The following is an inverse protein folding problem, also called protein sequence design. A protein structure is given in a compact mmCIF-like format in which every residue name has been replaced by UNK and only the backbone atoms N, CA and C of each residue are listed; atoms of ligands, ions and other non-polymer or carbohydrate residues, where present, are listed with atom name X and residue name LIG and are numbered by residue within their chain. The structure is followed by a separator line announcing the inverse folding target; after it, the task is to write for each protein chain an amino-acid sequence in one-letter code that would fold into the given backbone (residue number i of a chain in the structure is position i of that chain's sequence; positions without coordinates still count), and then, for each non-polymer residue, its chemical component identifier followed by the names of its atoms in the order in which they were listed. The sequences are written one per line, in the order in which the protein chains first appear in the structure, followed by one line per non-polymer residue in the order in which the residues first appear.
data_IF_323818835342
#
_entry.id   IF_323818835342
#
_cell.length_a   1.000
_cell.length_b   1.000
_cell.length_c   1.000
_cell.angle_alpha   90.00
_cell.angle_beta   90.00
_cell.angle_gamma   90.00
#
_symmetry.space_group_name_H-M   'P 1'
#
loop_
_entity.id
_entity.type
_entity.pdbx_description
1 polymer ?
#
# COMPACT_ATOMS: atom_id res chain seq x y z
N UNK A 1 23.60 -27.96 25.32
CA UNK A 1 23.09 -28.88 23.65
C UNK A 1 21.65 -29.29 24.16
N UNK A 2 21.92 -29.92 24.85
CA UNK A 2 20.36 -31.24 25.58
C UNK A 2 19.02 -29.82 25.80
N UNK A 3 19.30 -29.00 26.49
CA UNK A 3 18.30 -28.10 27.32
C UNK A 3 17.25 -27.14 26.28
N UNK A 4 18.39 -26.91 25.14
CA UNK A 4 17.98 -26.25 23.70
C UNK A 4 16.79 -26.90 23.18
N UNK A 5 17.38 -28.32 22.82
CA UNK A 5 16.68 -29.37 21.96
C UNK A 5 15.32 -29.82 23.19
N UNK A 6 15.11 -30.35 24.34
CA UNK A 6 13.81 -30.16 25.21
C UNK A 6 13.25 -29.17 25.18
N UNK A 7 13.64 -27.68 25.51
CA UNK A 7 12.80 -26.43 24.66
C UNK A 7 11.81 -26.40 23.53
N UNK A 8 12.72 -26.79 22.27
CA UNK A 8 12.02 -27.01 20.80
C UNK A 8 11.11 -28.02 20.92
N UNK A 9 11.26 -29.29 21.47
CA UNK A 9 10.53 -30.62 21.79
C UNK A 9 9.42 -29.92 22.47
N UNK A 10 9.04 -29.80 23.42
CA UNK A 10 8.10 -29.31 24.47
C UNK A 10 7.23 -28.03 23.71
N UNK A 11 7.92 -27.43 23.65
CA UNK A 11 6.90 -26.07 22.63
C UNK A 11 6.48 -27.23 21.11
N UNK A 12 6.98 -27.62 20.66
CA UNK A 12 6.01 -28.11 19.98
C UNK A 12 4.97 -29.18 19.90
N UNK A 13 5.48 -29.86 21.32
CA UNK A 13 4.00 -30.70 21.99
C UNK A 13 2.97 -29.67 22.46
N UNK A 14 3.59 -28.84 22.67
CA UNK A 14 2.38 -27.72 22.95
C UNK A 14 1.33 -26.80 22.03
N UNK A 15 2.24 -27.02 20.88
CA UNK A 15 1.57 -26.37 19.28
C UNK A 15 0.34 -27.58 19.07
N UNK A 16 1.08 -28.59 19.00
CA UNK A 16 0.41 -30.09 18.68
C UNK A 16 -0.81 -30.05 19.67
N UNK A 17 -0.50 -29.99 20.78
CA UNK A 17 -2.17 -30.39 21.40
C UNK A 17 -2.64 -29.02 21.69
N UNK A 18 -2.48 -28.01 21.22
CA UNK A 18 -3.03 -26.52 20.78
C UNK A 18 -3.99 -27.25 19.35
N UNK A 19 -3.56 -27.35 18.69
CA UNK A 19 -4.37 -28.07 16.82
C UNK A 19 -4.88 -29.09 17.41
N UNK A 20 -4.73 -30.25 17.92
CA UNK A 20 -5.73 -31.45 18.32
C UNK A 20 -6.63 -30.87 19.17
N UNK A 21 -6.69 -29.32 19.62
CA UNK A 21 -8.20 -29.01 20.50
C UNK A 21 -9.21 -28.92 19.29
N UNK A 22 -8.60 -28.49 18.30
CA UNK A 22 -9.52 -27.93 17.67
C UNK A 22 -10.25 -28.51 16.54
N UNK A 23 -9.77 -29.95 16.42
CA UNK A 23 -10.50 -31.33 15.81
C UNK A 23 -11.69 -31.86 16.11
N UNK A 24 -11.49 -31.21 17.61
CA UNK A 24 -12.58 -31.62 18.22
C UNK A 24 -14.02 -30.47 18.56
N UNK A 25 -14.02 -29.53 17.97
CA UNK A 25 -15.09 -28.56 17.67
C UNK A 25 -16.21 -28.98 16.79
N UNK A 26 -17.21 -29.26 16.71
CA UNK A 26 -18.66 -29.82 16.27
C UNK A 26 -19.26 -28.95 15.45
N UNK A 27 -19.14 -27.39 15.60
CA UNK A 27 -19.79 -26.81 15.12
C UNK A 27 -19.32 -25.57 15.00
N UNK A 28 -19.65 -24.36 13.92
CA UNK A 28 -18.44 -23.05 13.30
C UNK A 28 -19.30 -22.17 14.22
N UNK A 29 -20.30 -22.73 14.65
CA UNK A 29 -20.24 -21.30 16.65
C UNK A 29 -19.20 -21.97 17.60
N UNK A 30 -19.04 -22.85 17.71
CA UNK A 30 -17.82 -23.28 18.59
C UNK A 30 -16.61 -22.80 18.75
N UNK A 31 -16.08 -22.91 17.31
CA UNK A 31 -15.14 -22.41 16.00
C UNK A 31 -14.99 -20.86 16.05
N UNK A 32 -16.13 -20.42 16.59
CA UNK A 32 -16.41 -18.78 16.44
C UNK A 32 -16.25 -18.25 17.58
N UNK A 33 -16.48 -18.72 18.40
CA UNK A 33 -16.29 -18.28 19.99
C UNK A 33 -14.98 -18.51 20.55
N UNK A 34 -14.36 -19.99 20.07
CA UNK A 34 -12.78 -20.20 20.53
C UNK A 34 -11.96 -18.77 19.79
N UNK A 35 -12.37 -18.51 18.84
CA UNK A 35 -11.19 -17.83 17.71
C UNK A 35 -11.14 -16.33 18.14
N UNK A 36 -12.85 -16.06 18.53
CA UNK A 36 -13.11 -14.84 19.34
C UNK A 36 -12.68 -14.31 20.92
N UNK A 37 -12.64 -14.96 21.27
CA UNK A 37 -12.37 -15.65 22.78
C UNK A 37 -11.04 -14.54 23.23
N UNK A 38 -11.36 -13.27 23.85
CA UNK A 38 -10.87 -12.86 24.54
C UNK A 38 -11.18 -12.22 26.22
N UNK A 39 -10.42 -12.64 27.18
CA UNK A 39 -10.27 -12.85 28.42
C UNK A 39 -10.84 -11.82 28.97
N UNK A 40 -10.77 -10.62 28.58
CA UNK A 40 -10.87 -9.06 29.09
C UNK A 40 -12.40 -9.05 28.45
N UNK A 41 -12.67 -8.86 27.30
CA UNK A 41 -13.27 -8.71 26.31
C UNK A 41 -14.95 -9.15 27.32
N UNK A 42 -16.07 -8.37 26.42
CA UNK A 42 -17.39 -9.27 26.52
C UNK A 42 -17.27 -10.81 26.05
N UNK A 43 -18.32 -11.23 25.89
CA UNK A 43 -18.59 -12.61 25.47
C UNK A 43 -18.99 -12.10 24.07
N UNK A 44 -18.37 -13.12 22.75
CA UNK A 44 -18.94 -13.42 21.52
C UNK A 44 -20.40 -13.79 21.10
N UNK A 45 -21.07 -12.57 21.17
CA UNK A 45 -23.12 -12.90 20.29
C UNK A 45 -22.72 -13.15 18.86
N UNK A 46 -23.67 -14.49 18.40
CA UNK A 46 -23.99 -14.72 16.86
C UNK A 46 -24.20 -13.49 16.40
N UNK A 47 -23.37 -12.65 15.18
CA UNK A 47 -23.77 -11.34 14.79
C UNK A 47 -22.82 -10.60 15.06
N UNK A 48 -22.26 -10.11 16.23
CA UNK A 48 -20.72 -9.28 16.25
C UNK A 48 -19.50 -9.29 15.59
N UNK A 49 -19.14 -8.29 14.98
CA UNK A 49 -17.58 -8.40 14.12
C UNK A 49 -16.75 -8.81 15.07
N UNK A 50 -16.45 -10.19 14.12
CA UNK A 50 -15.67 -11.21 13.94
C UNK A 50 -14.40 -9.91 14.34
N UNK A 51 -13.84 -10.01 15.68
CA UNK A 51 -11.80 -9.11 16.21
C UNK A 51 -10.95 -10.69 15.80
N UNK A 52 -11.72 -11.64 15.92
CA UNK A 52 -10.38 -12.81 15.67
C UNK A 52 -9.53 -12.98 16.78
N UNK A 53 -9.68 -12.16 18.01
CA UNK A 53 -8.53 -11.90 19.11
C UNK A 53 -7.50 -12.99 19.31
N UNK A 54 -8.16 -14.69 19.56
CA UNK A 54 -7.89 -15.60 19.86
C UNK A 54 -6.60 -16.35 18.85
N UNK A 55 -7.21 -15.90 17.14
CA UNK A 55 -6.32 -16.28 16.14
C UNK A 55 -5.00 -14.90 16.02
N UNK A 56 -5.61 -13.52 16.14
CA UNK A 56 -4.50 -12.46 16.01
C UNK A 56 -3.44 -13.21 17.52
N UNK A 57 -3.46 -13.67 18.88
CA UNK A 57 -2.40 -14.13 19.48
C UNK A 57 -2.18 -15.46 19.21
N UNK A 58 -2.58 -16.49 18.73
CA UNK A 58 -2.08 -17.55 17.86
C UNK A 58 -0.77 -16.94 16.65
N UNK A 59 -0.87 -16.22 16.03
CA UNK A 59 -0.18 -15.46 14.79
C UNK A 59 1.01 -15.13 15.45
N UNK A 60 0.53 -14.08 16.65
CA UNK A 60 1.63 -13.60 17.46
C UNK A 60 2.83 -14.41 17.73
N UNK A 61 2.50 -15.24 18.43
CA UNK A 61 3.09 -16.59 18.64
C UNK A 61 3.79 -17.60 17.81
N UNK A 62 3.48 -17.57 16.61
CA UNK A 62 3.74 -18.39 15.61
C UNK A 62 3.60 -19.74 15.43
N UNK A 63 2.09 -19.65 15.76
CA UNK A 63 1.40 -21.28 15.72
C UNK A 63 0.84 -21.55 14.55
N UNK A 64 1.84 -21.85 13.99
CA UNK A 64 1.52 -22.27 12.28
C UNK A 64 0.64 -23.21 12.21
N UNK A 65 0.91 -24.21 13.05
CA UNK A 65 -0.34 -25.50 12.69
C UNK A 65 -1.61 -24.86 13.02
N UNK A 66 -2.15 -24.54 14.38
CA UNK A 66 -3.01 -24.02 14.60
C UNK A 66 -3.82 -23.11 13.54
N UNK A 67 -3.16 -21.74 13.09
CA UNK A 67 -3.06 -21.26 11.92
C UNK A 67 -3.97 -21.75 10.79
N UNK A 68 -3.14 -23.11 10.13
CA UNK A 68 -3.74 -23.75 9.17
C UNK A 68 -4.72 -25.00 8.79
N UNK A 69 -5.04 -25.20 10.40
CA UNK A 69 -5.86 -25.73 10.60
C UNK A 69 -7.02 -25.79 9.35
N UNK A 70 -8.21 -26.86 9.08
CA UNK A 70 -8.95 -26.62 7.85
C UNK A 70 -9.87 -25.54 8.56
N UNK A 71 -10.72 -26.07 9.68
CA UNK A 71 -11.52 -25.41 10.10
C UNK A 71 -11.62 -24.04 10.50
N UNK A 72 -10.24 -23.43 10.31
CA UNK A 72 -9.62 -22.39 10.93
C UNK A 72 -9.92 -21.70 9.90
N UNK A 73 -9.18 -22.09 8.65
CA UNK A 73 -8.77 -21.65 7.27
C UNK A 73 -10.48 -21.88 6.82
N UNK A 74 -11.75 -22.39 6.59
CA UNK A 74 -12.71 -22.53 6.14
C UNK A 74 -13.35 -21.26 6.88
N UNK A 75 -13.29 -21.21 8.05
CA UNK A 75 -13.90 -19.56 8.58
C UNK A 75 -13.31 -18.21 8.03
N UNK A 76 -12.02 -18.55 7.75
CA UNK A 76 -10.80 -17.21 7.57
C UNK A 76 -12.00 -16.94 5.80
N UNK A 77 -11.54 -18.47 4.71
CA UNK A 77 -12.13 -18.26 3.83
C UNK A 77 -13.87 -17.89 3.86
N UNK A 78 -14.86 -18.17 4.65
CA UNK A 78 -16.08 -17.42 4.40
C UNK A 78 -16.20 -15.76 5.03
N UNK A 79 -15.36 -15.30 5.98
CA UNK A 79 -15.43 -14.05 6.24
C UNK A 79 -14.35 -13.34 5.15
N UNK A 80 -13.30 -13.68 4.37
CA UNK A 80 -12.93 -13.34 2.79
C UNK A 80 -13.86 -13.12 2.13
N UNK A 81 -14.63 -14.28 2.01
CA UNK A 81 -15.55 -14.17 0.42
C UNK A 81 -16.88 -13.59 0.48
N UNK A 82 -17.32 -13.69 1.89
CA UNK A 82 -18.79 -12.54 2.34
C UNK A 82 -19.64 -11.62 1.28
N UNK A 83 -18.74 -11.60 0.18
CA UNK A 83 -19.29 -10.20 -0.50
C UNK A 83 -19.67 -10.57 -1.61
N UNK A 84 -18.68 -12.22 -2.41
CA UNK A 84 -19.40 -12.35 -3.62
C UNK A 84 -20.01 -14.10 -3.56
N UNK A 85 -21.60 -13.92 -3.57
CA UNK A 85 -21.81 -15.18 -3.33
C UNK A 85 -21.36 -16.00 -4.69
N UNK A 86 -20.97 -17.30 -4.55
CA UNK A 86 -20.46 -18.21 -5.77
C UNK A 86 -19.01 -17.93 -6.56
N UNK A 87 -18.22 -16.81 -5.97
CA UNK A 87 -17.02 -16.38 -6.79
C UNK A 87 -16.41 -17.70 -6.40
N UNK A 88 -16.07 -18.14 -5.51
CA UNK A 88 -15.05 -19.44 -5.14
C UNK A 88 -15.79 -20.61 -6.69
N UNK A 89 -16.89 -20.54 -7.43
CA UNK A 89 -17.74 -21.79 -8.14
C UNK A 89 -17.26 -21.15 -9.12
N UNK A 90 -17.03 -19.96 -9.77
CA UNK A 90 -16.74 -19.41 -10.85
C UNK A 90 -15.65 -19.95 -11.63
N UNK A 91 -15.87 -20.33 -12.76
CA UNK A 91 -14.36 -20.45 -13.67
C UNK A 91 -13.32 -19.07 -13.67
N UNK A 92 -12.08 -19.57 -14.01
CA UNK A 92 -11.10 -18.22 -13.25
C UNK A 92 -10.78 -17.72 -14.59
N UNK A 93 -11.62 -17.29 -15.64
CA UNK A 93 -12.08 -16.33 -16.52
C UNK A 93 -12.89 -15.24 -15.74
N UNK A 94 -13.90 -15.91 -15.47
CA UNK A 94 -14.85 -15.24 -14.67
C UNK A 94 -14.31 -14.48 -13.46
N UNK A 95 -13.97 -15.51 -12.67
CA UNK A 95 -13.06 -14.59 -12.06
C UNK A 95 -12.08 -13.15 -11.75
N UNK A 96 -11.24 -13.17 -13.22
CA UNK A 96 -10.53 -12.35 -13.58
C UNK A 96 -11.15 -11.27 -13.95
N UNK A 97 -12.24 -11.93 -14.65
CA UNK A 97 -13.31 -10.38 -15.20
C UNK A 97 -14.07 -9.74 -14.14
N UNK A 98 -14.55 -10.31 -12.97
CA UNK A 98 -14.92 -9.82 -11.77
C UNK A 98 -14.03 -9.19 -10.69
N UNK A 99 -12.71 -9.52 -10.88
CA UNK A 99 -11.54 -8.94 -10.38
C UNK A 99 -11.06 -7.40 -11.00
N UNK A 100 -10.95 -7.56 -12.55
CA UNK A 100 -10.39 -6.44 -13.27
C UNK A 100 -11.48 -5.71 -13.17
N UNK A 101 -12.69 -5.97 -13.23
CA UNK A 101 -14.13 -4.96 -12.74
C UNK A 101 -13.75 -4.24 -11.72
N UNK A 102 -13.76 -4.90 -11.04
CA UNK A 102 -13.60 -4.34 -9.40
C UNK A 102 -12.60 -3.38 -8.98
N UNK A 103 -11.09 -3.57 -10.00
CA UNK A 103 -10.13 -3.27 -9.47
C UNK A 103 -10.47 -1.63 -10.25
N UNK A 104 -10.28 -1.99 -12.12
CA UNK A 104 -11.31 -0.79 -12.64
C UNK A 104 -11.70 0.53 -12.09
N UNK A 105 -12.82 -0.14 -11.23
CA UNK A 105 -14.12 0.41 -10.48
C UNK A 105 -13.56 0.85 -8.72
N UNK A 106 -11.83 0.75 -8.74
CA UNK A 106 -11.70 0.87 -7.54
C UNK A 106 -11.88 2.75 -7.23
N UNK A 107 -11.52 3.59 -8.00
CA UNK A 107 -11.77 5.02 -7.24
C UNK A 107 -13.65 5.69 -7.40
N UNK A 108 -14.33 4.63 -7.38
CA UNK A 108 -15.75 4.65 -7.50
C UNK A 108 -16.14 4.41 -6.23
N UNK A 109 -15.44 3.12 -6.15
CA UNK A 109 -15.78 2.42 -4.72
C UNK A 109 -15.22 3.63 -3.61
N UNK A 110 -13.91 3.65 -3.74
CA UNK A 110 -13.36 4.85 -2.78
C UNK A 110 -14.47 6.00 -2.32
N UNK A 111 -14.70 6.90 -3.35
CA UNK A 111 -15.47 8.24 -3.12
C UNK A 111 -16.47 7.84 -2.68
N UNK A 112 -17.56 6.92 -2.89
CA UNK A 112 -18.81 6.18 -2.46
C UNK A 112 -18.61 6.12 -0.85
N UNK A 113 -17.45 5.32 -0.46
CA UNK A 113 -17.37 4.95 0.62
C UNK A 113 -16.75 6.37 1.72
N UNK A 114 -16.22 7.30 0.98
CA UNK A 114 -15.99 8.87 1.58
C UNK A 114 -17.42 9.20 1.96
N UNK A 115 -18.12 9.62 0.89
CA UNK A 115 -18.81 10.09 0.73
C UNK A 115 -20.70 9.75 1.24
N UNK A 116 -20.91 8.50 1.13
CA UNK A 116 -21.79 7.81 1.45
C UNK A 116 -21.87 6.30 1.73
N UNK A 117 -21.02 6.47 3.34
CA UNK A 117 -20.46 5.02 4.09
C UNK A 117 -21.63 4.12 4.04
N UNK A 118 -23.02 4.16 3.91
CA UNK A 118 -24.15 3.22 4.17
C UNK A 118 -24.58 3.03 3.47
N UNK A 119 -24.64 3.32 2.42
CA UNK A 119 -25.05 3.30 0.74
C UNK A 119 -24.71 1.61 0.28
N UNK A 120 -25.20 0.80 -0.32
CA UNK A 120 -25.02 -0.46 -1.20
C UNK A 120 -23.30 -0.91 -1.69
N UNK A 121 -22.73 0.24 -1.98
CA UNK A 121 -21.22 0.16 -3.06
C UNK A 121 -20.46 0.79 -1.48
N UNK A 122 -21.01 1.46 -0.28
CA UNK A 122 -20.24 1.81 0.36
C UNK A 122 -20.18 0.74 1.74
N UNK A 123 -20.62 -0.01 1.54
CA UNK A 123 -21.28 -1.23 2.29
C UNK A 123 -20.00 -2.62 1.45
N UNK A 124 -20.02 -2.48 0.02
CA UNK A 124 -19.71 -3.67 -0.54
C UNK A 124 -17.51 -3.37 -0.36
N UNK A 125 -17.50 -1.94 -0.25
CA UNK A 125 -16.13 -1.71 0.14
C UNK A 125 -15.42 -2.42 1.40
N UNK A 126 -16.39 -2.34 2.45
CA UNK A 126 -16.07 -2.91 3.17
C UNK A 126 -15.30 -3.99 3.38
N UNK A 127 -15.97 -4.86 2.65
CA UNK A 127 -15.66 -6.33 2.74
C UNK A 127 -13.94 -6.71 2.38
N UNK A 128 -13.54 -7.66 2.86
CA UNK A 128 -11.89 -7.74 3.48
C UNK A 128 -11.74 -8.05 1.32
N UNK A 129 -11.99 -8.70 0.97
CA UNK A 129 -11.75 -9.36 -0.63
C UNK A 129 -11.57 -8.37 -1.79
N UNK A 130 -12.94 -7.92 -1.52
CA UNK A 130 -12.75 -6.38 -2.38
C UNK A 130 -11.86 -4.85 -2.05
N UNK A 131 -12.02 -4.75 -0.34
CA UNK A 131 -11.09 -4.04 0.08
C UNK A 131 -9.52 -4.48 -0.49
N UNK A 132 -9.10 -5.87 -0.29
CA UNK A 132 -7.88 -5.94 -0.67
C UNK A 132 -7.23 -5.35 -2.35
N UNK A 133 -8.65 -6.03 -3.18
CA UNK A 133 -8.67 -5.61 -4.71
C UNK A 133 -8.67 -4.44 -5.02
N UNK A 134 -9.58 -3.44 -4.34
CA UNK A 134 -9.21 -1.96 -4.52
C UNK A 134 -7.97 -1.40 -4.01
N UNK A 135 -7.33 -1.82 -2.91
CA UNK A 135 -5.83 -1.27 -2.78
C UNK A 135 -4.87 -2.12 -3.49
N UNK A 136 -5.08 -3.19 -4.12
CA UNK A 136 -4.38 -3.53 -5.00
C UNK A 136 -4.27 -2.61 -6.01
N UNK A 137 -5.18 -2.71 -6.88
CA UNK A 137 -5.59 -1.62 -7.82
C UNK A 137 -4.72 0.23 -8.24
N UNK A 138 -4.95 0.26 -6.06
CA UNK A 138 -4.57 1.64 -6.04
C UNK A 138 -3.07 1.42 -6.29
N UNK A 139 -2.68 0.54 -5.98
CA UNK A 139 -0.90 0.31 -6.18
C UNK A 139 -0.51 0.30 -7.36
N UNK A 140 -1.39 -0.88 -8.14
CA UNK A 140 -0.80 -0.86 -9.95
C UNK A 140 -1.10 0.53 -10.28
N UNK A 141 -1.91 1.33 -9.95
CA UNK A 141 -1.95 3.01 -10.63
C UNK A 141 -1.06 3.44 -10.28
N UNK A 142 -0.78 3.66 -9.16
CA UNK A 142 0.41 4.20 -8.73
C UNK A 142 1.71 4.06 -9.30
N UNK A 143 1.70 2.61 -9.32
CA UNK A 143 3.26 1.84 -10.20
C UNK A 143 3.06 3.04 -11.71
N UNK A 144 2.04 2.37 -12.36
CA UNK A 144 1.36 2.52 -13.94
C UNK A 144 1.97 4.34 -13.59
N UNK A 145 1.70 5.46 -12.75
CA UNK A 145 1.71 6.57 -12.97
C UNK A 145 3.53 7.00 -12.87
N UNK A 146 4.43 6.61 -12.04
CA UNK A 146 5.71 6.50 -11.69
C UNK A 146 6.45 5.82 -13.28
N UNK A 147 5.79 4.82 -14.08
CA UNK A 147 6.47 4.55 -15.30
C UNK A 147 5.82 5.79 -16.53
N UNK A 148 4.75 6.63 -16.14
CA UNK A 148 4.04 7.22 -16.99
C UNK A 148 5.09 8.41 -16.75
N UNK A 149 5.37 8.98 -15.33
CA UNK A 149 6.30 9.96 -15.12
C UNK A 149 7.51 10.08 -15.69
N UNK A 150 8.45 8.42 -15.59
CA UNK A 150 9.48 7.91 -16.21
C UNK A 150 9.83 8.36 -17.77
N UNK A 151 8.45 7.99 -18.31
CA UNK A 151 8.52 7.88 -19.75
C UNK A 151 7.96 9.19 -20.46
N UNK A 152 8.10 10.41 -19.39
CA UNK A 152 7.79 11.61 -19.83
C UNK A 152 6.47 12.20 -20.75
N UNK A 153 5.46 11.03 -20.62
CA UNK A 153 4.39 10.72 -21.34
C UNK A 153 3.61 12.35 -21.46
N UNK A 154 3.51 13.02 -20.48
CA UNK A 154 3.03 14.32 -21.03
C UNK A 154 3.65 15.09 -22.08
N UNK A 155 5.01 15.00 -22.57
CA UNK A 155 5.44 15.67 -23.93
C UNK A 155 4.90 14.51 -24.80
N UNK A 156 4.61 13.02 -24.81
CA UNK A 156 4.57 12.35 -25.72
C UNK A 156 2.87 12.96 -26.13
N UNK A 157 1.62 12.59 -25.34
CA UNK A 157 0.48 13.25 -24.85
C UNK A 157 0.38 14.49 -25.73
N UNK A 158 0.86 15.47 -25.11
CA UNK A 158 0.84 16.89 -25.88
C UNK A 158 1.50 16.99 -27.63
N UNK A 159 2.15 15.93 -27.70
CA UNK A 159 3.02 15.93 -29.13
C UNK A 159 1.90 15.38 -30.15
N UNK A 160 1.05 14.20 -29.53
CA UNK A 160 0.11 13.45 -30.31
C UNK A 160 -1.25 13.87 -30.38
N UNK A 161 -1.86 14.72 -28.98
CA UNK A 161 -3.17 15.24 -28.50
C UNK A 161 -3.48 16.46 -28.64
N UNK A 162 -2.31 17.44 -28.44
CA UNK A 162 -2.10 18.66 -27.99
C UNK A 162 -2.28 19.60 -29.09
N UNK A 163 -3.29 20.36 -28.78
CA UNK A 163 -3.29 22.05 -29.62
C UNK A 163 -1.89 22.43 -30.10
N UNK A 164 -1.63 23.17 -31.33
CA UNK A 164 -0.40 24.07 -31.68
C UNK A 164 -0.03 24.45 -30.11
N UNK A 165 -0.50 25.90 -29.66
CA UNK A 165 -0.34 26.74 -28.44
C UNK A 165 0.43 25.77 -27.26
N UNK A 166 0.16 24.55 -27.11
CA UNK A 166 0.32 23.74 -26.16
C UNK A 166 1.84 22.84 -26.66
N UNK A 167 2.19 22.79 -27.95
CA UNK A 167 2.89 22.29 -28.43
C UNK A 167 4.13 23.13 -28.42
N UNK A 168 3.56 24.54 -28.44
CA UNK A 168 4.75 25.56 -28.38
C UNK A 168 4.90 25.89 -27.21
N UNK A 169 4.32 25.79 -26.02
CA UNK A 169 3.99 25.78 -24.85
C UNK A 169 5.29 24.94 -24.14
N UNK A 170 5.22 24.13 -24.40
CA UNK A 170 5.68 22.67 -24.18
C UNK A 170 7.28 22.66 -24.95
N UNK A 171 7.36 22.82 -25.91
CA UNK A 171 8.62 23.30 -26.79
C UNK A 171 9.73 24.38 -25.98
N UNK A 172 8.88 24.83 -25.46
CA UNK A 172 9.56 26.33 -24.49
C UNK A 172 9.35 25.96 -23.18
N UNK A 173 8.84 25.37 -22.91
CA UNK A 173 8.83 24.78 -21.02
C UNK A 173 9.54 23.59 -21.07
N UNK A 174 10.80 23.39 -21.90
CA UNK A 174 11.48 21.95 -21.97
C UNK A 174 11.64 21.28 -20.42
N UNK A 175 11.21 20.60 -19.82
CA UNK A 175 10.90 19.82 -18.49
C UNK A 175 12.43 19.49 -17.64
N UNK A 176 13.38 19.90 -18.17
CA UNK A 176 14.62 19.97 -18.18
C UNK A 176 15.14 21.50 -17.88
N UNK A 177 14.34 22.15 -17.52
CA UNK A 177 14.93 23.61 -16.77
C UNK A 177 15.09 23.09 -15.47
N UNK A 178 15.85 23.39 -14.77
CA UNK A 178 16.67 23.66 -13.63
C UNK A 178 15.39 23.96 -12.40
N UNK A 179 14.64 23.26 -11.52
CA UNK A 179 13.67 24.26 -10.76
C UNK A 179 12.18 24.43 -11.32
N UNK A 180 11.77 23.60 -12.42
CA UNK A 180 10.95 23.75 -12.95
C UNK A 180 9.72 22.82 -12.07
N UNK A 181 8.47 23.79 -12.34
CA UNK A 181 7.18 23.07 -11.09
C UNK A 181 6.63 21.83 -11.72
N UNK A 182 5.77 21.16 -10.74
CA UNK A 182 5.80 19.88 -10.51
C UNK A 182 4.55 19.74 -11.51
N UNK A 183 5.48 18.60 -12.77
CA UNK A 183 4.41 17.98 -13.74
C UNK A 183 2.47 17.82 -12.98
N UNK A 184 1.75 17.20 -13.89
CA UNK A 184 0.25 16.94 -13.74
C UNK A 184 0.88 15.80 -12.62
N UNK A 185 1.37 14.56 -13.79
CA UNK A 185 1.64 13.46 -13.04
C UNK A 185 2.23 13.48 -12.03
N UNK A 186 3.29 14.22 -11.64
CA UNK A 186 3.97 14.83 -10.09
C UNK A 186 3.09 15.12 -9.41
N UNK A 187 2.11 15.41 -9.32
CA UNK A 187 1.25 16.48 -8.24
C UNK A 187 0.24 15.21 -8.12
N UNK A 188 -0.27 13.81 -9.31
CA UNK A 188 -0.71 12.85 -8.82
C UNK A 188 0.26 11.89 -7.72
N UNK A 189 1.54 11.61 -8.20
CA UNK A 189 2.33 10.92 -7.41
C UNK A 189 2.75 11.68 -6.31
N UNK A 190 2.15 12.99 -5.90
CA UNK A 190 2.76 13.29 -4.62
C UNK A 190 1.72 12.97 -3.74
N UNK A 191 -0.01 13.35 -4.24
CA UNK A 191 -0.99 12.32 -3.50
C UNK A 191 -0.94 11.47 -3.45
N UNK A 192 -0.25 10.75 -4.07
CA UNK A 192 -0.30 9.28 -3.43
C UNK A 192 0.95 8.86 -2.26
N UNK A 193 2.25 9.53 -2.73
CA UNK A 193 3.11 9.61 -1.69
C UNK A 193 2.68 9.72 -0.20
N UNK A 194 1.93 11.03 0.03
CA UNK A 194 1.16 11.58 1.22
C UNK A 194 0.13 10.45 1.80
N UNK A 195 -0.46 9.79 0.98
CA UNK A 195 -1.33 9.14 1.52
C UNK A 195 -0.70 8.00 2.45
N UNK A 196 0.60 7.13 1.68
CA UNK A 196 1.10 6.11 1.69
C UNK A 196 1.94 6.70 3.36
N UNK A 197 2.77 7.92 3.39
CA UNK A 197 3.48 8.12 4.63
C UNK A 197 1.99 8.11 5.65
N UNK A 198 0.89 8.74 5.46
CA UNK A 198 0.01 8.41 6.38
C UNK A 198 -0.26 7.32 6.64
N UNK A 199 -0.54 6.09 5.80
CA UNK A 199 -0.64 4.83 6.01
C UNK A 199 0.85 4.19 7.49
N UNK A 200 1.60 4.47 6.80
CA UNK A 200 2.59 4.01 7.79
C UNK A 200 2.94 4.71 9.11
N UNK A 201 2.70 6.33 8.95
CA UNK A 201 2.37 6.74 10.30
C UNK A 201 1.19 5.72 11.51
N UNK A 202 0.53 5.67 10.99
CA UNK A 202 -1.10 4.96 11.42
C UNK A 202 -0.49 3.79 11.95
N UNK A 203 0.36 2.96 11.03
CA UNK A 203 0.56 1.30 11.62
C UNK A 203 1.95 1.67 12.55
N UNK A 204 2.76 2.61 12.73
CA UNK A 204 3.70 2.28 13.47
C UNK A 204 2.96 3.44 14.78
N UNK A 205 2.25 3.90 14.72
CA UNK A 205 1.52 3.91 15.84
C UNK A 205 0.52 3.05 16.52
N UNK A 206 0.12 2.48 15.51
CA UNK A 206 -1.03 1.11 16.12
C UNK A 206 -0.24 -0.11 16.69
N UNK A 207 0.70 -0.36 16.13
CA UNK A 207 1.52 -1.75 16.47
C UNK A 207 2.36 -1.24 17.26
N UNK A 208 3.52 0.11 17.76
CA UNK A 208 4.75 0.34 18.45
C UNK A 208 5.78 0.00 17.73
N UNK A 209 6.69 0.92 17.71
CA UNK A 209 7.90 0.93 17.52
C UNK A 209 8.25 -0.75 17.14
N UNK A 210 8.88 -1.35 18.37
CA UNK A 210 9.46 -2.50 18.54
C UNK A 210 8.96 -3.74 17.74
N UNK A 211 7.49 -3.90 17.72
CA UNK A 211 6.67 -4.72 16.93
C UNK A 211 7.22 -4.47 15.15
N UNK A 212 6.95 -2.76 15.32
CA UNK A 212 7.39 -2.48 14.00
C UNK A 212 8.51 -3.02 12.82
N UNK A 213 9.36 -2.60 13.48
CA UNK A 213 11.28 -2.95 13.00
C UNK A 213 11.46 -4.10 13.20
N UNK A 214 10.97 -5.32 13.90
CA UNK A 214 10.86 -6.50 13.46
C UNK A 214 10.48 -6.72 12.08
N UNK A 215 9.42 -6.06 11.34
CA UNK A 215 9.41 -6.77 10.43
C UNK A 215 10.20 -5.59 9.16
N UNK A 216 10.46 -6.87 8.35
CA UNK A 216 11.69 -6.52 7.25
C UNK A 216 10.65 -5.91 6.37
N UNK A 217 9.57 -6.12 5.84
CA UNK A 217 8.98 -5.42 5.03
C UNK A 217 8.28 -3.70 5.14
N UNK A 218 7.98 -3.82 6.49
CA UNK A 218 8.14 -1.92 7.09
C UNK A 218 9.21 -1.60 7.28
N UNK A 219 10.44 -2.01 7.44
CA UNK A 219 11.60 -1.32 6.77
C UNK A 219 12.06 -0.73 5.51
N UNK A 220 11.93 -1.74 4.80
CA UNK A 220 11.24 -1.28 3.27
C UNK A 220 10.21 -0.20 3.37
N UNK A 221 9.35 -0.25 3.19
CA UNK A 221 8.17 0.82 3.29
C UNK A 221 9.05 2.17 3.94
N UNK A 222 9.66 2.32 5.08
CA UNK A 222 9.94 3.44 5.81
C UNK A 222 10.94 4.05 4.78
N UNK A 223 12.25 3.48 3.94
CA UNK A 223 13.11 3.87 3.15
C UNK A 223 12.87 4.49 2.00
N UNK A 224 11.53 3.74 1.64
CA UNK A 224 10.94 3.98 0.12
C UNK A 224 10.63 5.45 0.53
N UNK A 225 9.61 5.19 1.79
CA UNK A 225 8.57 6.66 2.04
C UNK A 225 9.58 7.90 2.33
N UNK A 226 11.34 7.94 2.98
CA UNK A 226 11.78 8.78 2.89
C UNK A 226 12.62 9.03 1.93
N UNK A 227 13.26 8.33 1.37
CA UNK A 227 13.71 8.42 -0.35
C UNK A 227 12.46 9.25 -1.30
N UNK A 228 11.43 9.37 -1.17
CA UNK A 228 10.27 10.15 -1.54
C UNK A 228 10.21 11.40 -1.19
N UNK A 229 9.94 11.75 0.24
CA UNK A 229 10.21 12.57 1.30
C UNK A 229 11.86 13.48 0.58
N UNK A 230 12.78 13.14 0.84
CA UNK A 230 13.97 13.55 0.22
C UNK A 230 14.11 14.14 -0.99
N UNK A 231 13.89 13.18 -2.08
CA UNK A 231 13.12 13.75 -3.47
C UNK A 231 12.40 14.98 -3.56
N UNK A 232 11.22 15.05 -2.61
CA UNK A 232 10.10 16.31 -2.98
C UNK A 232 11.25 17.37 -1.96
N UNK A 233 12.12 17.24 -1.13
CA UNK A 233 12.44 18.38 -0.30
C UNK A 233 13.81 19.00 -0.98
N UNK A 234 14.43 17.72 -1.84
CA UNK A 234 15.81 18.40 -2.70
C UNK A 234 14.85 19.41 -3.84
N UNK A 235 13.87 18.60 -4.71
CA UNK A 235 12.61 19.01 -5.36
C UNK A 235 12.52 20.97 -4.91
N UNK A 236 11.85 20.83 -3.69
CA UNK A 236 11.34 22.04 -3.44
C UNK A 236 13.29 23.20 -3.35
N UNK A 237 14.06 22.79 -2.65
CA UNK A 237 15.14 23.37 -2.86
C UNK A 237 15.74 24.06 -3.66
N UNK A 238 15.82 23.59 -5.11
CA UNK A 238 16.28 23.86 -6.24
C UNK A 238 15.33 24.47 -6.58
N UNK A 239 14.04 24.65 -6.64
CA UNK A 239 12.99 25.68 -7.14
C UNK A 239 13.25 26.99 -6.36
N UNK A 240 13.33 27.32 -5.09
CA UNK A 240 13.69 28.57 -4.34
C UNK A 240 15.02 28.64 -4.82
N UNK A 241 16.62 28.12 -4.84
CA UNK A 241 17.22 28.23 -5.57
C UNK A 241 17.41 28.76 -6.86
N UNK A 242 16.72 28.38 -7.98
CA UNK A 242 16.36 29.15 -9.26
C UNK A 242 16.09 30.22 -9.28
N UNK A 243 14.91 30.57 -8.18
CA UNK A 243 14.20 31.93 -8.22
C UNK A 243 14.75 32.70 -7.54
N UNK A 244 15.92 32.73 -6.78
CA UNK A 244 16.94 33.40 -6.31
C UNK A 244 17.94 33.83 -7.11
N UNK A 245 18.38 32.87 -8.35
CA UNK A 245 19.08 33.18 -9.19
C UNK A 245 18.87 33.92 -10.45
N UNK A 246 17.15 34.03 -10.69
CA UNK A 246 16.79 34.40 -11.29
C UNK A 246 16.16 36.15 -10.61
N UNK A 247 15.91 36.53 -9.49
CA UNK A 247 16.15 37.80 -8.80
C UNK A 247 17.35 38.30 -8.88
N UNK A 248 18.15 37.63 -9.20
CA UNK A 248 19.85 38.54 -8.97
C UNK A 248 20.35 38.21 -10.24
N UNK A 249 20.09 37.46 -11.24
CA UNK A 249 20.34 38.26 -12.96
C UNK A 249 21.50 37.45 -12.88
N UNK A 250 21.96 36.45 -12.15
CA UNK A 250 23.10 35.58 -12.13
C UNK A 250 23.39 35.13 -13.40
N UNK A 251 22.66 34.75 -14.44
CA UNK A 251 22.55 34.32 -15.78
C UNK A 251 22.48 32.35 -15.53
N UNK A 252 22.52 32.06 -13.97
CA UNK A 252 22.85 30.36 -14.48
C UNK A 252 21.70 30.06 -14.13
N UNK A 253 20.79 30.48 -13.91
CA UNK A 253 19.11 29.65 -13.75
C UNK A 253 18.55 29.06 -15.49
N UNK A 254 19.31 29.77 -16.25
CA UNK A 254 18.93 29.16 -17.44
C UNK A 254 20.09 28.23 -18.45
N UNK A 255 21.01 27.54 -17.64
CA UNK A 255 22.31 27.03 -17.57
C UNK A 255 21.74 25.59 -18.50
N UNK A 256 22.38 25.23 -19.23
CA UNK A 256 21.92 23.23 -20.07
C UNK A 256 22.54 22.85 -19.34
N UNK A 257 21.78 21.61 -19.42
CA UNK A 257 21.75 20.49 -18.19
C UNK A 257 23.53 19.88 -18.22
N UNK A 258 24.68 19.98 -19.14
CA UNK A 258 25.74 19.61 -19.00
C UNK A 258 26.95 20.36 -18.46
N UNK A 259 26.21 21.74 -18.21
CA UNK A 259 26.85 22.72 -16.88
C UNK A 259 26.62 22.91 -16.01
N UNK A 260 25.71 21.78 -15.32
CA UNK A 260 25.16 21.75 -14.08
C UNK A 260 26.08 21.09 -13.06
N UNK A 261 26.19 21.91 -11.57
CA UNK A 261 26.97 21.53 -10.72
C UNK A 261 26.51 19.75 -10.45
N UNK A 262 27.60 18.71 -10.34
CA UNK A 262 27.73 17.70 -9.93
C UNK A 262 26.78 17.24 -8.73
N UNK A 263 26.84 18.20 -7.63
CA UNK A 263 25.63 18.51 -6.56
C UNK A 263 24.86 18.76 -6.74
N UNK A 264 24.48 19.10 -7.42
CA UNK A 264 22.70 20.04 -8.40
C UNK A 264 21.75 19.30 -7.69
N UNK A 265 20.82 19.60 -6.78
CA UNK A 265 19.91 18.97 -5.95
C UNK A 265 18.85 18.34 -6.86
N UNK A 266 18.90 18.73 -7.96
CA UNK A 266 17.73 18.12 -8.58
C UNK A 266 18.58 16.73 -9.32
N UNK A 267 19.84 16.68 -9.68
CA UNK A 267 20.17 15.62 -9.79
C UNK A 267 20.28 14.38 -8.79
N UNK A 268 20.77 14.91 -7.85
CA UNK A 268 20.12 14.22 -6.56
C UNK A 268 19.13 13.53 -6.07
N UNK A 269 17.96 14.69 -6.43
CA UNK A 269 16.25 14.56 -6.56
C UNK A 269 15.65 13.30 -7.46
N UNK A 270 16.60 13.22 -8.90
CA UNK A 270 16.72 12.10 -9.96
C UNK A 270 16.80 10.75 -9.36
N UNK A 271 18.47 10.68 -8.53
CA UNK A 271 18.96 9.43 -8.41
C UNK A 271 18.04 8.99 -7.09
N UNK A 272 17.54 9.82 -6.29
CA UNK A 272 16.60 9.33 -4.82
C UNK A 272 15.44 8.70 -5.47
N UNK A 273 14.41 9.40 -6.37
CA UNK A 273 13.89 9.02 -7.16
C UNK A 273 13.49 7.88 -7.72
N UNK A 274 14.96 7.81 -8.75
CA UNK A 274 14.87 6.59 -9.34
C UNK A 274 15.26 5.23 -8.34
N UNK A 275 15.64 5.38 -7.01
CA UNK A 275 15.89 4.91 -6.07
C UNK A 275 14.93 3.83 -5.24
N UNK A 276 14.08 5.45 -4.96
CA UNK A 276 12.65 4.86 -4.36
C UNK A 276 11.84 4.17 -5.36
N UNK A 277 11.64 4.46 -6.95
CA UNK A 277 11.30 3.44 -7.62
C UNK A 277 11.71 2.03 -7.51
N UNK A 278 12.94 1.78 -7.43
CA UNK A 278 13.21 0.51 -7.59
C UNK A 278 12.81 -0.12 -6.32
N UNK A 279 12.84 0.31 -5.00
CA UNK A 279 12.25 -0.62 -3.94
C UNK A 279 10.88 -0.36 -3.87
N UNK A 280 9.98 -0.13 -4.91
CA UNK A 280 8.65 0.20 -4.72
C UNK A 280 8.43 -0.64 -5.56
#
# INVERSE_FOLDING_TARGET
MSRLYLDKELRKQCQEFATALLDHTRSSYELEVLLNYDPSGPVFEQGDRMLLSRLKLAIKHKQKKFCAHPNVQQLLASIWYEGLPGFRRKNVVLQCLEICRIGLFFPVYSVCYILAPHSSVGRTLRKPFIKFICHSASYVTFLFLLILASQRIETVLVDWFGTDEMKKKMKSNVTTKRGAPPSVVEWMILAWVMGLIWSEIKQLWELGLMEYVADMWNIIDFITNSLYVATIALRIVAYFQVRKEIMLNTGTAHLPREKWDAWDPILIAEGLFATANIFR
#
